data_IF_244699943974
#
_entry.id   IF_244699943974
#
_cell.length_a   1.000
_cell.length_b   1.000
_cell.length_c   1.000
_cell.angle_alpha   90.00
_cell.angle_beta   90.00
_cell.angle_gamma   90.00
#
_symmetry.space_group_name_H-M   'P 1'
#
loop_
_entity.id
_entity.type
_entity.pdbx_description
1 polymer ?
#
# COMPACT_ATOMS: atom_id res chain seq x y z
N UNK A 1 -10.06 0.56 24.43
CA UNK A 1 -9.66 -0.33 25.40
C UNK A 1 -10.62 -1.22 25.57
N UNK A 2 -10.31 -2.71 25.27
CA UNK A 2 -11.45 -3.94 26.01
C UNK A 2 -11.06 -4.35 26.98
N UNK A 3 -11.81 -4.46 27.94
CA UNK A 3 -11.62 -5.72 29.30
C UNK A 3 -11.71 -7.06 28.64
N UNK A 4 -11.50 -7.90 29.46
CA UNK A 4 -11.79 -9.57 29.05
C UNK A 4 -12.85 -9.64 29.60
N UNK A 5 -14.12 -8.71 29.95
CA UNK A 5 -15.66 -9.10 29.12
C UNK A 5 -16.19 -9.01 28.52
N UNK A 6 -15.52 -8.71 27.29
CA UNK A 6 -15.67 -8.98 26.09
C UNK A 6 -15.61 -10.09 25.62
N UNK A 7 -14.83 -10.84 25.80
CA UNK A 7 -14.99 -12.82 25.62
C UNK A 7 -15.89 -12.90 25.94
N UNK A 8 -16.54 -13.10 27.08
CA UNK A 8 -17.95 -13.49 27.63
C UNK A 8 -19.19 -12.99 26.58
N UNK A 9 -18.82 -12.13 26.21
CA UNK A 9 -19.81 -11.57 25.63
C UNK A 9 -19.95 -11.95 23.80
N UNK A 10 -18.79 -11.84 23.06
CA UNK A 10 -18.26 -12.66 22.04
C UNK A 10 -19.03 -13.97 21.83
N UNK A 11 -18.49 -14.39 22.67
CA UNK A 11 -18.69 -16.22 23.19
C UNK A 11 -20.92 -16.46 22.68
N UNK A 12 -20.93 -15.03 23.57
CA UNK A 12 -22.83 -15.84 23.21
C UNK A 12 -23.55 -14.69 21.71
N UNK A 13 -22.34 -14.21 21.51
CA UNK A 13 -22.89 -13.67 20.15
C UNK A 13 -23.74 -14.84 19.03
N UNK A 14 -24.26 -14.16 18.54
CA UNK A 14 -25.56 -14.72 16.89
C UNK A 14 -24.55 -13.96 16.10
N UNK A 15 -24.42 -14.98 14.72
CA UNK A 15 -24.11 -14.17 13.71
C UNK A 15 -24.86 -13.18 13.44
N UNK A 16 -24.82 -12.33 12.45
CA UNK A 16 -25.43 -10.87 11.98
C UNK A 16 -26.27 -11.13 10.86
N UNK A 17 -27.01 -10.41 10.16
CA UNK A 17 -27.60 -10.89 8.77
C UNK A 17 -26.71 -11.29 7.58
N UNK A 18 -25.13 -11.23 8.04
CA UNK A 18 -23.91 -11.35 6.93
C UNK A 18 -23.55 -12.72 7.32
N UNK A 19 -24.15 -12.80 8.06
CA UNK A 19 -23.62 -14.15 8.58
C UNK A 19 -21.69 -14.74 9.41
N UNK A 20 -22.20 -12.90 10.04
CA UNK A 20 -20.59 -12.80 10.28
C UNK A 20 -20.89 -12.61 11.82
N UNK A 21 -19.70 -12.40 12.94
CA UNK A 21 -20.06 -11.70 14.22
C UNK A 21 -19.47 -10.44 14.15
N UNK A 22 -20.26 -9.78 14.39
CA UNK A 22 -20.05 -8.20 14.83
C UNK A 22 -19.11 -7.59 15.92
N UNK A 23 -18.53 -6.82 15.99
CA UNK A 23 -17.65 -6.40 17.07
C UNK A 23 -18.59 -5.33 17.86
N UNK A 24 -19.39 -4.36 16.39
CA UNK A 24 -20.16 -3.84 17.33
C UNK A 24 -21.78 -4.08 17.57
N UNK A 25 -22.00 -5.35 17.46
CA UNK A 25 -23.33 -5.82 18.61
C UNK A 25 -22.44 -6.71 19.84
N UNK A 26 -21.55 -6.96 20.01
CA UNK A 26 -20.78 -7.28 21.13
C UNK A 26 -20.75 -5.56 22.32
N UNK A 27 -20.41 -4.82 21.18
CA UNK A 27 -20.23 -3.29 22.43
C UNK A 27 -21.63 -3.12 22.55
N UNK A 28 -23.60 -2.88 21.92
CA UNK A 28 -24.37 -2.85 22.19
C UNK A 28 -24.39 -3.76 23.39
N UNK A 29 -24.39 -5.03 22.77
CA UNK A 29 -24.95 -5.72 24.32
C UNK A 29 -24.03 -5.82 25.73
N UNK A 30 -22.78 -5.09 25.47
CA UNK A 30 -21.71 -4.58 26.61
C UNK A 30 -22.96 -3.13 27.26
N UNK A 31 -23.37 -2.09 26.28
CA UNK A 31 -24.13 -1.17 27.18
C UNK A 31 -25.63 -1.40 27.50
N UNK A 32 -26.24 -2.72 26.95
CA UNK A 32 -27.32 -3.12 27.00
C UNK A 32 -27.13 -3.95 28.68
N UNK A 33 -25.73 -4.17 29.30
CA UNK A 33 -25.95 -4.76 30.84
C UNK A 33 -25.27 -3.43 31.35
N UNK A 34 -25.47 -2.12 31.10
CA UNK A 34 -25.05 -1.18 31.84
C UNK A 34 -23.61 -1.18 32.16
N UNK A 35 -22.69 -1.74 31.38
CA UNK A 35 -21.03 -1.69 31.20
C UNK A 35 -20.81 -0.01 30.88
N UNK A 36 -19.84 0.43 31.31
CA UNK A 36 -19.20 1.97 30.84
C UNK A 36 -18.34 1.84 29.48
N UNK A 37 -18.94 2.29 28.60
CA UNK A 37 -17.84 2.46 27.55
C UNK A 37 -17.76 3.60 27.30
N UNK A 38 -16.48 3.81 26.98
CA UNK A 38 -16.22 5.48 26.84
C UNK A 38 -15.76 5.19 25.64
N UNK A 39 -16.04 6.52 25.39
CA UNK A 39 -15.45 7.18 23.19
C UNK A 39 -14.37 8.24 23.40
N UNK A 40 -13.69 8.24 21.96
CA UNK A 40 -12.82 9.66 21.75
C UNK A 40 -13.24 9.84 20.53
N UNK A 41 -13.33 11.00 19.94
CA UNK A 41 -13.67 11.00 18.78
C UNK A 41 -12.35 11.15 17.93
N UNK A 42 -12.54 10.61 16.48
CA UNK A 42 -10.92 10.55 15.60
C UNK A 42 -11.47 12.01 15.26
N UNK A 43 -10.41 13.09 15.32
CA UNK A 43 -10.75 14.52 14.36
C UNK A 43 -9.78 14.64 13.44
N UNK A 44 -8.78 13.50 13.18
CA UNK A 44 -7.58 13.23 12.17
C UNK A 44 -7.91 12.54 11.34
N UNK A 45 -7.14 12.23 10.05
CA UNK A 45 -7.70 11.64 8.78
C UNK A 45 -7.51 10.22 9.27
N UNK A 46 -8.93 8.83 9.02
CA UNK A 46 -9.33 8.22 9.36
C UNK A 46 -9.76 7.63 8.09
N UNK A 47 -9.39 6.16 7.45
CA UNK A 47 -10.19 5.51 6.36
C UNK A 47 -10.03 3.99 6.79
N UNK A 48 -11.09 3.52 6.42
CA UNK A 48 -10.99 1.92 6.09
C UNK A 48 -10.52 1.84 5.01
N UNK A 49 -9.19 0.56 4.71
CA UNK A 49 -8.66 0.42 3.84
C UNK A 49 -8.94 -1.02 3.28
N UNK A 50 -10.59 -1.26 3.00
CA UNK A 50 -11.23 -1.90 2.66
C UNK A 50 -10.88 -2.70 1.19
N UNK A 51 -10.70 -2.09 0.18
CA UNK A 51 -10.83 -2.36 -0.88
C UNK A 51 -9.00 -1.37 -1.54
N UNK A 52 -8.16 -2.11 -2.29
CA UNK A 52 -7.44 -1.62 -3.86
C UNK A 52 -7.01 -0.30 -3.50
N UNK A 53 -7.87 0.50 -4.18
CA UNK A 53 -8.45 2.01 -4.50
C UNK A 53 -8.28 2.75 -2.77
N UNK A 54 -8.97 2.01 -1.50
CA UNK A 54 -8.69 2.58 -0.60
C UNK A 54 -7.21 2.62 0.24
N UNK A 55 -6.49 1.59 0.13
CA UNK A 55 -4.96 1.48 -0.05
C UNK A 55 -4.34 2.35 -0.78
N UNK A 56 -4.15 2.65 -1.73
CA UNK A 56 -3.67 3.47 -2.73
C UNK A 56 -4.41 5.27 -1.93
N UNK A 57 -5.18 5.46 -1.99
CA UNK A 57 -5.25 6.83 -1.62
C UNK A 57 -5.16 7.21 -0.04
N UNK A 58 -4.78 5.69 0.72
CA UNK A 58 -4.16 6.09 1.95
C UNK A 58 -2.59 6.33 1.75
N UNK A 59 -1.65 5.55 1.33
CA UNK A 59 -0.61 5.54 0.61
C UNK A 59 -0.35 7.23 0.13
N UNK A 60 -1.27 7.73 -0.98
CA UNK A 60 -1.33 9.04 -1.34
C UNK A 60 -1.02 9.79 -0.62
N UNK A 61 -1.91 9.63 0.67
CA UNK A 61 -2.03 10.58 1.87
C UNK A 61 -1.20 10.63 3.11
N UNK A 62 -0.57 9.93 3.35
CA UNK A 62 0.65 9.53 3.74
C UNK A 62 1.67 10.22 3.48
N UNK A 63 2.17 9.68 1.91
CA UNK A 63 3.37 10.11 1.31
C UNK A 63 3.20 11.78 1.50
N UNK A 64 1.76 12.36 0.93
CA UNK A 64 1.62 13.94 1.22
C UNK A 64 2.32 14.45 2.10
N UNK A 65 1.38 13.32 3.24
CA UNK A 65 2.40 14.50 4.82
C UNK A 65 3.47 14.12 4.94
N UNK A 66 4.15 13.04 4.95
CA UNK A 66 5.39 12.63 4.95
C UNK A 66 6.71 13.19 4.17
N UNK A 67 6.00 13.23 2.81
CA UNK A 67 7.37 13.47 2.35
C UNK A 67 7.46 15.09 2.17
N UNK A 68 6.37 16.00 2.75
CA UNK A 68 6.32 17.42 2.55
C UNK A 68 7.22 18.20 1.44
N UNK A 69 6.62 17.17 0.05
CA UNK A 69 6.40 17.72 -1.31
C UNK A 69 7.86 17.30 -1.75
N UNK A 70 9.02 16.31 -1.09
CA UNK A 70 9.86 15.75 -1.39
C UNK A 70 10.21 14.36 -1.60
N UNK A 71 11.01 13.89 -2.18
CA UNK A 71 11.45 12.38 -2.45
C UNK A 71 11.97 11.81 -1.35
N UNK A 72 11.39 10.74 -0.44
CA UNK A 72 12.66 10.24 0.56
C UNK A 72 13.04 9.14 -0.02
N UNK A 73 14.40 8.81 -0.35
CA UNK A 73 15.16 8.12 -0.83
C UNK A 73 16.39 7.77 0.40
N UNK A 74 16.46 5.91 0.51
CA UNK A 74 17.24 5.47 1.91
C UNK A 74 18.62 5.64 0.48
N UNK A 75 19.61 5.66 1.68
CA UNK A 75 20.82 6.09 1.15
C UNK A 75 21.98 4.93 0.89
N UNK A 76 21.43 3.85 1.39
CA UNK A 76 22.22 2.58 0.92
C UNK A 76 21.64 2.46 -0.85
N UNK A 77 20.80 3.21 -1.48
CA UNK A 77 19.58 3.08 -2.90
C UNK A 77 20.89 3.26 -3.91
N UNK A 78 20.48 2.52 -4.65
CA UNK A 78 21.60 3.17 -6.37
C UNK A 78 20.76 3.54 -7.08
N UNK A 79 20.46 4.97 -7.34
CA UNK A 79 20.02 5.53 -8.08
C UNK A 79 21.29 6.72 -9.12
N UNK A 80 21.16 5.97 -10.68
CA UNK A 80 22.26 6.33 -11.57
C UNK A 80 21.41 8.20 -11.77
N UNK A 81 20.84 8.72 -11.56
CA UNK A 81 20.26 10.25 -11.48
C UNK A 81 18.98 10.83 -10.71
N UNK A 82 18.76 11.69 -10.04
CA UNK A 82 17.68 12.24 -9.82
C UNK A 82 16.64 12.99 -10.56
N UNK A 83 17.21 12.83 -12.01
CA UNK A 83 15.98 13.41 -12.75
C UNK A 83 14.67 12.92 -12.88
N UNK A 84 14.45 12.00 -12.43
CA UNK A 84 12.84 11.26 -13.28
C UNK A 84 12.12 10.69 -11.48
N UNK A 85 12.23 11.92 -10.69
CA UNK A 85 11.72 11.85 -9.47
C UNK A 85 10.12 12.36 -9.27
N UNK A 86 9.01 12.07 -9.35
CA UNK A 86 7.70 12.63 -9.27
C UNK A 86 7.37 12.69 -7.98
N UNK A 87 7.36 13.85 -6.94
CA UNK A 87 6.92 14.43 -5.87
C UNK A 87 5.75 14.07 -5.61
N UNK A 88 4.81 13.45 -4.68
CA UNK A 88 5.62 12.64 -3.56
C UNK A 88 6.17 11.20 -3.90
N UNK A 89 7.06 11.07 -3.50
CA UNK A 89 7.52 9.47 -3.75
C UNK A 89 8.57 8.82 -2.28
N UNK A 90 8.13 7.51 -1.91
CA UNK A 90 9.36 7.32 -1.15
C UNK A 90 10.07 6.13 -1.57
N UNK A 91 11.34 5.68 -1.68
CA UNK A 91 12.17 4.43 -1.75
C UNK A 91 12.66 4.06 -0.66
N UNK A 92 12.36 2.59 -0.31
CA UNK A 92 13.18 2.00 0.07
C UNK A 92 14.69 1.64 0.32
N UNK A 93 15.00 0.76 1.11
CA UNK A 93 16.85 0.37 0.97
C UNK A 93 17.35 -0.54 0.34
N UNK A 94 18.06 -0.57 -0.42
CA UNK A 94 19.05 -1.24 -1.35
C UNK A 94 18.57 -1.32 -2.55
N UNK A 95 17.56 -0.31 -3.07
CA UNK A 95 17.01 -0.17 -4.16
C UNK A 95 17.89 -0.08 -5.24
N UNK A 96 17.89 -0.71 -6.62
CA UNK A 96 18.37 -0.74 -7.78
C UNK A 96 17.60 -0.38 -8.74
N UNK A 97 17.76 1.48 -9.39
CA UNK A 97 17.23 2.33 -9.96
C UNK A 97 17.57 3.09 -11.42
N UNK A 98 17.41 2.49 -12.50
CA UNK A 98 17.56 2.98 -14.08
C UNK A 98 17.24 4.15 -13.95
N UNK A 99 18.55 5.12 -14.37
CA UNK A 99 18.35 6.38 -15.03
C UNK A 99 17.31 6.77 -15.83
N UNK A 100 16.65 5.96 -17.12
CA UNK A 100 15.52 6.16 -17.58
C UNK A 100 14.23 6.14 -17.01
N UNK A 101 14.71 5.15 -15.89
CA UNK A 101 13.07 5.14 -14.84
C UNK A 101 12.29 6.37 -14.37
N UNK A 102 11.05 6.59 -14.24
CA UNK A 102 10.17 7.97 -14.22
C UNK A 102 9.48 7.29 -12.84
N UNK A 103 9.82 7.59 -11.32
CA UNK A 103 8.99 6.73 -10.19
C UNK A 103 8.34 8.24 -10.10
N UNK A 104 7.03 8.07 -9.48
CA UNK A 104 6.39 9.26 -9.08
C UNK A 104 5.54 9.73 -10.38
N UNK A 105 4.08 10.75 -9.41
CA UNK A 105 3.59 11.00 -8.01
C UNK A 105 3.26 10.04 -7.41
N UNK A 106 2.98 9.79 -5.74
CA UNK A 106 2.33 9.03 -5.30
C UNK A 106 2.34 7.13 -5.64
N UNK A 107 3.91 6.81 -5.69
CA UNK A 107 4.64 5.79 -5.36
C UNK A 107 5.64 5.74 -4.51
N UNK A 108 5.24 4.41 -3.86
CA UNK A 108 6.22 3.57 -2.80
C UNK A 108 6.65 2.69 -2.95
N UNK A 109 8.01 2.24 -3.24
CA UNK A 109 8.89 1.53 -3.52
C UNK A 109 9.55 0.80 -2.26
N UNK A 110 9.71 -0.47 -1.99
CA UNK A 110 9.89 -1.43 -0.84
C UNK A 110 11.76 -1.82 -1.35
N UNK A 111 11.81 -2.20 -0.38
CA UNK A 111 13.64 -2.43 -0.04
C UNK A 111 13.65 -3.57 -1.19
N UNK A 112 15.15 -3.34 -1.22
CA UNK A 112 15.23 -4.13 -2.32
C UNK A 112 15.27 -4.67 -3.55
N UNK A 113 14.06 -3.24 -4.23
CA UNK A 113 13.35 -3.63 -5.10
C UNK A 113 14.51 -3.38 -6.91
N UNK A 114 14.26 -3.84 -7.49
CA UNK A 114 14.87 -3.37 -8.99
C UNK A 114 14.41 -3.23 -10.09
N UNK A 115 14.49 -1.50 -10.21
CA UNK A 115 13.86 -1.31 -11.83
C UNK A 115 14.66 -0.68 -12.61
N UNK A 116 14.16 -1.52 -13.83
CA UNK A 116 15.08 -1.55 -14.93
C UNK A 116 14.62 -0.26 -16.06
N UNK A 117 15.24 0.02 -17.04
CA UNK A 117 15.18 1.57 -17.77
C UNK A 117 13.94 1.13 -18.54
N UNK A 118 13.09 2.73 -18.58
CA UNK A 118 12.36 2.98 -19.33
C UNK A 118 10.72 1.95 -18.62
N UNK A 119 11.07 1.84 -17.14
CA UNK A 119 9.69 1.90 -16.23
C UNK A 119 9.34 2.97 -15.95
N UNK A 120 7.84 3.23 -15.60
CA UNK A 120 7.15 3.90 -14.95
C UNK A 120 6.29 3.76 -14.16
N UNK A 121 5.79 4.15 -13.24
CA UNK A 121 5.45 3.48 -11.81
C UNK A 121 5.07 5.34 -11.09
N UNK A 122 3.61 5.24 -11.19
CA UNK A 122 2.95 5.99 -10.51
C UNK A 122 1.65 5.88 -10.32
N UNK A 123 1.17 6.57 -8.93
CA UNK A 123 0.18 6.12 -7.93
C UNK A 123 0.05 4.58 -7.78
N UNK A 124 1.63 3.86 -7.11
CA UNK A 124 1.81 2.78 -7.17
C UNK A 124 2.12 2.67 -5.62
N UNK A 125 2.46 0.89 -5.15
CA UNK A 125 2.62 0.55 -4.45
C UNK A 125 3.75 -0.49 -4.73
N UNK A 126 4.87 -0.87 -4.88
CA UNK A 126 5.88 -2.07 -4.77
C UNK A 126 6.54 -2.50 -3.84
N UNK A 127 5.83 -3.67 -3.40
CA UNK A 127 6.52 -3.75 -2.21
C UNK A 127 8.20 -4.67 -2.02
N UNK A 128 8.74 -4.84 -1.10
CA UNK A 128 10.13 -5.40 -1.35
C UNK A 128 10.13 -6.30 -2.68
N UNK A 129 11.59 -6.49 -2.49
CA UNK A 129 11.97 -7.64 -3.26
C UNK A 129 11.73 -8.08 -4.76
N UNK A 130 11.10 -6.89 -5.25
CA UNK A 130 10.77 -7.02 -6.70
C UNK A 130 11.77 -6.60 -7.71
N UNK A 131 11.72 -7.41 -8.77
CA UNK A 131 12.06 -6.98 -9.89
C UNK A 131 11.24 -6.74 -11.43
N UNK A 132 11.20 -5.18 -11.73
CA UNK A 132 10.66 -4.68 -13.11
C UNK A 132 11.37 -4.46 -13.77
N UNK A 133 11.28 -4.99 -15.22
CA UNK A 133 12.01 -4.67 -15.93
C UNK A 133 11.04 -4.58 -17.72
N UNK A 134 11.87 -4.43 -19.25
CA UNK A 134 11.04 -4.01 -20.14
C UNK A 134 10.29 -3.09 -20.36
N UNK A 135 10.53 -2.11 -19.30
CA UNK A 135 9.65 -0.69 -19.93
C UNK A 135 8.11 -0.55 -19.74
N UNK A 136 8.27 -1.29 -18.74
CA UNK A 136 6.52 -1.27 -18.09
C UNK A 136 5.97 0.17 -17.89
N UNK A 137 5.16 0.63 -18.38
CA UNK A 137 4.01 1.72 -17.51
C UNK A 137 3.35 1.56 -16.36
N UNK A 138 3.15 1.14 -15.40
CA UNK A 138 2.74 1.26 -14.33
C UNK A 138 1.79 1.99 -13.26
N UNK A 139 0.83 2.12 -13.50
CA UNK A 139 -0.17 2.93 -12.77
C UNK A 139 -0.94 2.20 -11.75
N UNK A 140 -1.50 2.86 -10.58
CA UNK A 140 -2.77 2.73 -10.06
C UNK A 140 -3.05 0.94 -9.15
N UNK A 141 -1.62 0.93 -8.57
CA UNK A 141 -1.19 -0.86 -9.07
C UNK A 141 -0.67 -1.10 -7.77
N UNK A 142 -0.73 -2.05 -7.00
CA UNK A 142 -0.89 -2.53 -5.85
C UNK A 142 0.24 -3.92 -6.25
N UNK A 143 1.66 -3.86 -6.11
CA UNK A 143 2.60 -5.13 -6.14
C UNK A 143 2.83 -5.84 -5.16
N UNK A 144 2.69 -7.02 -4.52
CA UNK A 144 3.17 -7.33 -3.54
C UNK A 144 4.78 -7.87 -3.42
N UNK A 145 5.18 -8.57 -2.43
CA UNK A 145 6.84 -8.79 -2.48
C UNK A 145 7.15 -10.20 -3.03
N UNK A 146 8.59 -10.11 -3.45
CA UNK A 146 9.28 -11.47 -4.39
C UNK A 146 8.23 -11.35 -5.51
N UNK A 147 7.86 -10.28 -6.53
CA UNK A 147 7.42 -10.01 -7.50
C UNK A 147 8.21 -9.89 -8.77
N UNK A 148 8.08 -10.26 -9.87
CA UNK A 148 9.16 -10.54 -10.92
C UNK A 148 7.98 -10.06 -12.49
N UNK A 149 7.98 -9.15 -12.95
CA UNK A 149 7.41 -8.49 -14.11
C UNK A 149 8.36 -8.03 -15.27
N UNK A 150 8.11 -8.68 -16.38
CA UNK A 150 9.06 -8.38 -17.91
C UNK A 150 8.20 -7.79 -17.86
N UNK A 151 8.27 -7.13 -19.14
CA UNK A 151 7.20 -6.38 -20.12
C UNK A 151 8.17 -6.34 -21.67
N UNK A 152 7.21 -6.25 -22.58
CA UNK A 152 7.88 -5.70 -23.75
C UNK A 152 7.93 -4.16 -24.41
N UNK A 153 9.41 -4.06 -23.99
CA UNK A 153 9.86 -2.68 -24.11
C UNK A 153 9.20 -1.67 -25.41
N UNK A 154 8.49 -2.31 -26.29
CA UNK A 154 7.35 -1.83 -27.57
C UNK A 154 6.51 -1.48 -26.85
N UNK A 155 5.73 -1.90 -25.61
CA UNK A 155 4.39 -1.84 -25.46
C UNK A 155 4.48 -0.44 -23.90
N UNK A 156 4.37 0.73 -24.47
CA UNK A 156 4.31 1.60 -23.53
C UNK A 156 2.68 1.94 -22.93
N UNK A 157 1.83 0.95 -23.37
CA UNK A 157 0.44 1.13 -22.69
C UNK A 157 0.62 1.28 -21.00
N UNK A 158 -0.56 1.70 -20.44
CA UNK A 158 -1.02 1.71 -18.70
C UNK A 158 -1.11 0.76 -18.75
N UNK A 159 -0.35 -0.48 -17.37
CA UNK A 159 -0.47 -1.27 -17.05
C UNK A 159 -1.12 -1.31 -15.76
N UNK A 160 -2.37 -1.80 -15.07
CA UNK A 160 -2.63 -2.34 -13.76
C UNK A 160 -2.75 -3.73 -13.25
N UNK A 161 -1.74 -3.30 -11.85
CA UNK A 161 -1.61 -4.88 -11.83
C UNK A 161 -2.14 -4.62 -9.67
N UNK A 162 -2.57 -5.93 -9.81
CA UNK A 162 -2.90 -6.01 -8.33
C UNK A 162 -2.06 -7.45 -8.22
N UNK A 163 -1.54 -7.64 -7.90
CA UNK A 163 -0.52 -9.08 -7.24
C UNK A 163 -0.29 -9.26 -6.37
N UNK A 164 -0.48 -10.79 -6.06
CA UNK A 164 0.24 -11.54 -4.65
C UNK A 164 1.42 -11.22 -4.96
N UNK A 165 2.11 -12.18 -3.60
CA UNK A 165 3.38 -12.54 -3.40
C UNK A 165 4.07 -13.33 -4.42
N UNK A 166 5.06 -13.12 -4.71
CA UNK A 166 6.42 -14.23 -5.46
C UNK A 166 5.36 -14.42 -6.99
N UNK A 167 4.65 -13.54 -7.63
CA UNK A 167 4.04 -13.10 -8.81
C UNK A 167 5.35 -13.30 -9.67
N UNK A 168 5.23 -14.01 -10.86
CA UNK A 168 6.36 -13.64 -12.05
C UNK A 168 5.14 -13.59 -13.66
N UNK A 169 5.64 -12.41 -14.06
CA UNK A 169 4.30 -12.35 -15.48
C UNK A 169 5.65 -12.03 -16.42
N UNK A 170 5.05 -12.26 -17.75
CA UNK A 170 6.03 -11.96 -18.87
C UNK A 170 4.79 -11.46 -19.56
N UNK A 171 4.62 -10.22 -20.25
CA UNK A 171 3.94 -9.17 -21.21
C UNK A 171 4.54 -9.09 -22.23
#
# INVERSE_FOLDING_TARGET
MLTPLIFEVIDNLKPSWRNELEITDALDNLLKQNDNIGYETITDYWKDTGTPEDILNANKQVLEHICNQTCIVDESSITLSNSNWITPSIIGKNCKIDKSAQIGPNASIGDNTIISSDVVIENSIIMSDCKIDGGLNIRDSIISANCHLHGNNKDKTKKIFLLGEGTKITL
#
